data_IF_047052418296
#
_entry.id   IF_047052418296
#
_cell.length_a   1.000
_cell.length_b   1.000
_cell.length_c   1.000
_cell.angle_alpha   90.00
_cell.angle_beta   90.00
_cell.angle_gamma   90.00
#
_symmetry.space_group_name_H-M   'P 1'
#
loop_
_entity.id
_entity.type
_entity.pdbx_description
1 polymer ?
#
# COMPACT_ATOMS: atom_id res chain seq x y z
N UNK A 1 12.45 -5.47 13.70
CA UNK A 1 11.08 -5.53 13.21
C UNK A 1 10.48 -4.47 12.93
N UNK A 2 9.49 -3.90 12.67
CA UNK A 2 9.21 -2.50 11.73
C UNK A 2 7.85 -2.26 12.24
N UNK A 3 7.38 -1.27 11.91
CA UNK A 3 6.31 -1.10 12.07
C UNK A 3 5.61 0.15 10.87
N UNK A 4 4.00 0.28 10.41
CA UNK A 4 3.60 0.86 9.55
C UNK A 4 2.79 1.35 9.89
N UNK A 5 2.08 2.77 9.43
CA UNK A 5 0.49 3.02 9.31
C UNK A 5 -0.55 2.41 8.09
N UNK A 6 -1.01 2.03 8.01
CA UNK A 6 -1.47 1.51 6.55
C UNK A 6 -3.19 1.01 6.55
N UNK A 7 -3.58 0.48 5.38
CA UNK A 7 -5.00 -0.43 5.77
C UNK A 7 -4.65 -0.88 4.59
N UNK A 8 -5.53 -2.55 5.09
CA UNK A 8 -5.11 -3.76 3.62
C UNK A 8 -6.48 -3.14 2.73
N UNK A 9 -6.87 -4.04 1.68
CA UNK A 9 -7.48 -3.53 0.96
C UNK A 9 -8.70 -4.42 0.77
N UNK A 10 -9.51 -3.80 0.06
CA UNK A 10 -11.01 -5.10 0.61
C UNK A 10 -10.73 -6.39 -0.36
N UNK A 11 -12.01 -7.25 -0.56
CA UNK A 11 -11.64 -8.72 -1.65
C UNK A 11 -11.90 -7.73 -2.55
N UNK A 12 -12.80 -6.99 -3.27
CA UNK A 12 -12.97 -6.61 -4.35
C UNK A 12 -11.57 -6.22 -5.49
N UNK A 13 -10.80 -5.77 -4.68
CA UNK A 13 -9.27 -5.19 -5.08
C UNK A 13 -8.62 -6.29 -4.71
N UNK A 14 -8.66 -7.86 -4.46
CA UNK A 14 -7.50 -8.89 -4.90
C UNK A 14 -8.13 -9.94 -5.72
N UNK A 15 -8.93 -9.63 -6.24
CA UNK A 15 -10.14 -10.19 -7.40
C UNK A 15 -9.91 -9.54 -8.31
N UNK A 16 -9.51 -8.64 -8.34
CA UNK A 16 -8.80 -7.54 -9.49
C UNK A 16 -7.72 -7.88 -9.89
N UNK A 17 -6.91 -7.72 -8.74
CA UNK A 17 -5.31 -7.71 -9.24
C UNK A 17 -5.15 -9.32 -9.32
N UNK A 18 -5.39 -10.32 -9.14
CA UNK A 18 -5.30 -11.78 -9.26
C UNK A 18 -5.68 -12.19 -10.82
N UNK A 19 -7.10 -11.56 -11.17
CA UNK A 19 -7.43 -11.87 -12.50
C UNK A 19 -6.80 -10.93 -13.55
N UNK A 20 -6.33 -9.58 -13.34
CA UNK A 20 -5.27 -8.92 -14.12
C UNK A 20 -3.72 -8.28 -13.87
N UNK A 21 -3.39 -10.05 -13.34
CA UNK A 21 -1.62 -9.84 -13.52
C UNK A 21 -1.25 -9.55 -14.11
N UNK A 22 0.14 -8.80 -14.61
CA UNK A 22 0.64 -8.41 -15.79
C UNK A 22 1.22 -9.62 -16.05
N UNK A 23 1.96 -10.43 -17.65
CA UNK A 23 2.94 -11.37 -17.87
C UNK A 23 3.94 -10.47 -17.72
N UNK A 24 4.39 -10.96 -16.89
CA UNK A 24 6.16 -10.22 -16.44
C UNK A 24 7.39 -11.67 -15.72
N UNK A 25 7.86 -11.38 -16.45
CA UNK A 25 9.23 -12.75 -16.09
C UNK A 25 9.76 -12.65 -14.42
N UNK A 26 9.93 -13.93 -13.71
CA UNK A 26 10.61 -13.63 -12.92
C UNK A 26 10.08 -12.81 -11.54
N UNK A 27 8.83 -12.82 -11.50
CA UNK A 27 8.25 -11.99 -10.35
C UNK A 27 7.76 -12.69 -9.22
N UNK A 28 8.26 -12.90 -7.75
CA UNK A 28 7.43 -12.77 -6.85
C UNK A 28 6.23 -12.31 -6.08
N UNK A 29 5.18 -12.72 -6.89
CA UNK A 29 3.96 -12.07 -6.20
C UNK A 29 3.89 -12.15 -4.92
N UNK A 30 3.70 -11.16 -4.36
CA UNK A 30 2.65 -10.92 -3.27
C UNK A 30 0.90 -11.97 -2.89
N UNK A 31 1.44 -12.13 -1.77
CA UNK A 31 -0.09 -13.20 -1.02
C UNK A 31 -1.04 -11.84 -1.63
N UNK A 32 -2.40 -12.47 -1.63
CA UNK A 32 -3.84 -11.10 -1.80
C UNK A 32 -3.66 -10.75 -0.28
N UNK A 33 -4.01 -12.03 0.14
CA UNK A 33 -4.21 -11.21 2.18
C UNK A 33 -2.92 -10.16 2.85
N UNK A 34 -1.72 -10.04 1.79
CA UNK A 34 -0.55 -9.22 2.32
C UNK A 34 -1.12 -7.42 1.93
N UNK A 35 -1.96 -7.35 0.66
CA UNK A 35 -2.10 -6.24 0.10
C UNK A 35 -2.68 -4.80 0.79
N UNK A 36 -2.05 -4.08 1.10
CA UNK A 36 -1.86 -3.05 1.84
C UNK A 36 -1.80 -1.25 0.93
N UNK A 37 -1.73 -0.49 1.63
CA UNK A 37 -1.53 0.73 1.46
C UNK A 37 -0.36 1.42 2.80
N UNK A 38 0.21 1.74 2.60
CA UNK A 38 1.59 2.52 3.50
C UNK A 38 1.20 3.90 3.93
N UNK A 39 0.26 4.19 4.51
CA UNK A 39 0.94 5.92 4.90
C UNK A 39 2.20 6.16 5.13
N UNK A 40 2.66 5.59 6.27
CA UNK A 40 3.91 5.69 6.95
C UNK A 40 4.43 4.92 7.31
N UNK A 41 5.62 5.29 7.48
CA UNK A 41 6.70 3.85 7.52
C UNK A 41 7.98 4.21 8.51
N UNK A 42 8.01 3.20 9.81
CA UNK A 42 9.04 3.02 11.07
C UNK A 42 9.81 2.25 10.84
N UNK A 43 11.50 2.29 10.49
CA UNK A 43 11.85 1.29 10.51
C UNK A 43 12.25 0.42 12.01
N UNK A 44 12.43 1.39 12.86
CA UNK A 44 11.95 1.07 14.50
C UNK A 44 10.82 2.19 15.23
N UNK A 45 10.04 1.52 16.00
CA UNK A 45 8.96 2.46 17.16
C UNK A 45 9.33 2.28 18.57
N UNK A 46 10.21 3.37 18.89
CA UNK A 46 10.28 4.04 20.24
C UNK A 46 8.91 4.06 21.32
N UNK A 47 8.85 3.42 23.00
CA UNK A 47 7.97 3.61 23.06
C UNK A 47 7.13 5.00 23.57
N UNK A 48 7.79 5.87 23.31
CA UNK A 48 7.79 7.29 23.80
C UNK A 48 7.31 7.86 22.22
N UNK A 49 7.29 7.00 21.46
CA UNK A 49 6.33 7.72 19.73
C UNK A 49 5.15 7.38 19.67
N UNK A 50 4.49 6.02 20.46
CA UNK A 50 3.34 5.03 20.25
C UNK A 50 2.10 6.16 20.27
N UNK A 51 2.34 7.01 21.36
CA UNK A 51 0.95 7.73 21.33
C UNK A 51 1.06 9.04 20.20
N UNK A 52 1.97 9.46 19.60
CA UNK A 52 2.27 10.12 18.40
C UNK A 52 1.50 9.54 17.36
N UNK A 53 1.43 8.10 17.07
CA UNK A 53 1.74 7.35 16.07
C UNK A 53 -0.15 6.80 16.16
N UNK A 54 -0.40 6.82 17.51
CA UNK A 54 -2.00 6.25 17.85
C UNK A 54 -2.77 7.63 17.28
N UNK A 55 -2.18 9.24 17.68
CA UNK A 55 -2.94 10.37 17.17
C UNK A 55 -2.82 10.37 15.63
N UNK A 56 -1.66 9.83 14.87
CA UNK A 56 -1.75 9.46 13.33
C UNK A 56 -2.69 8.96 12.72
N UNK A 57 -3.19 7.63 13.64
CA UNK A 57 -3.83 6.60 13.51
C UNK A 57 -5.16 7.01 12.99
N UNK A 58 -5.11 7.53 14.38
CA UNK A 58 -7.18 8.53 14.68
C UNK A 58 -7.48 9.45 13.65
N UNK A 59 -6.49 10.61 13.35
CA UNK A 59 -6.54 11.47 12.30
C UNK A 59 -6.86 10.95 10.89
N UNK A 60 -6.23 10.15 10.66
CA UNK A 60 -6.18 9.36 9.51
C UNK A 60 -7.40 8.84 9.48
N UNK A 61 -8.53 8.51 10.67
CA UNK A 61 -9.75 7.26 10.50
C UNK A 61 -10.61 8.19 10.47
N UNK A 62 -10.74 9.71 10.18
CA UNK A 62 -11.44 10.75 9.72
C UNK A 62 -12.07 10.65 8.64
N UNK A 63 -10.84 10.33 7.54
CA UNK A 63 -10.89 10.39 6.32
C UNK A 63 -11.51 8.94 5.44
N UNK A 64 -11.84 8.38 6.80
CA UNK A 64 -12.33 6.54 6.41
C UNK A 64 -13.87 6.98 6.27
N UNK A 65 -14.45 5.97 5.11
CA UNK A 65 -13.94 4.74 4.46
C UNK A 65 -12.99 6.41 3.20
N UNK A 66 -12.18 5.19 2.58
CA UNK A 66 -11.04 6.34 2.05
C UNK A 66 -11.35 5.91 0.57
N UNK A 67 -12.34 6.82 -0.24
CA UNK A 67 -12.55 5.98 -1.63
C UNK A 67 -11.43 6.33 -2.58
N UNK A 68 -11.12 5.55 -3.24
CA UNK A 68 -9.78 5.30 -3.98
C UNK A 68 -9.76 4.69 -5.69
N UNK A 69 -9.23 4.69 -6.44
CA UNK A 69 -9.09 3.92 -8.17
C UNK A 69 -8.25 3.44 -8.23
N UNK A 70 -8.22 2.42 -8.49
CA UNK A 70 -6.57 1.32 -9.07
C UNK A 70 -6.71 2.28 -10.30
N UNK A 71 -5.55 2.24 -11.07
CA UNK A 71 -5.26 3.20 -12.12
C UNK A 71 -4.53 1.92 -12.66
N UNK A 72 -3.47 1.72 -12.92
CA UNK A 72 -2.48 0.88 -13.18
C UNK A 72 -1.06 -0.17 -12.67
N UNK A 73 -0.93 -0.84 -13.08
CA UNK A 73 0.50 -1.48 -12.37
C UNK A 73 1.47 -0.58 -13.45
N UNK A 74 2.69 -0.65 -12.53
CA UNK A 74 4.24 0.35 -12.96
C UNK A 74 5.44 -0.67 -12.14
N UNK A 75 6.52 -0.15 -12.21
CA UNK A 75 7.43 -0.77 -12.16
C UNK A 75 8.26 0.38 -11.10
N UNK A 76 8.92 -0.59 -9.87
CA UNK A 76 9.72 1.30 -8.92
C UNK A 76 11.35 0.79 -8.72
N UNK A 77 12.21 1.18 -9.07
CA UNK A 77 11.98 2.79 -9.09
C UNK A 77 11.90 3.09 -10.31
N UNK A 78 11.56 2.52 -11.59
CA UNK A 78 10.98 2.99 -13.19
C UNK A 78 10.57 2.28 -13.49
N UNK A 79 10.06 1.72 -14.69
CA UNK A 79 9.50 0.70 -15.74
C UNK A 79 10.28 0.20 -16.31
N UNK A 80 11.78 1.10 -16.57
CA UNK A 80 12.71 0.03 -17.25
C UNK A 80 13.39 -0.68 -16.13
N UNK A 81 13.25 -0.67 -14.98
CA UNK A 81 14.55 -1.22 -13.90
C UNK A 81 13.86 -1.53 -12.91
N UNK A 82 12.32 -2.18 -13.28
CA UNK A 82 11.83 -2.63 -11.68
C UNK A 82 12.12 -3.68 -10.78
N UNK A 83 12.18 -3.39 -9.79
CA UNK A 83 12.51 -4.32 -8.52
C UNK A 83 11.15 -4.37 -7.82
N UNK A 84 9.81 -3.57 -7.77
CA UNK A 84 8.74 -3.84 -7.21
C UNK A 84 7.51 -3.37 -8.31
N UNK A 85 6.75 -4.10 -8.27
CA UNK A 85 5.45 -4.17 -8.89
C UNK A 85 4.55 -3.34 -7.90
N UNK A 86 3.82 -2.05 -8.80
CA UNK A 86 3.18 -1.64 -7.40
C UNK A 86 1.82 -1.70 -8.59
N UNK A 87 0.27 -1.33 -8.20
CA UNK A 87 -0.32 -0.95 -8.57
C UNK A 87 -0.44 0.82 -8.11
N UNK A 88 -0.55 2.01 -8.99
CA UNK A 88 -0.85 2.81 -8.69
C UNK A 88 -2.22 3.33 -8.06
N UNK A 89 -2.67 4.10 -7.28
CA UNK A 89 -3.68 4.26 -6.80
C UNK A 89 -4.05 5.99 -6.78
N UNK A 90 -5.25 6.51 -6.97
CA UNK A 90 -5.95 7.64 -7.06
C UNK A 90 -6.36 7.70 -5.78
N UNK A 91 -6.26 8.63 -4.44
CA UNK A 91 -7.25 8.52 -3.60
C UNK A 91 -8.46 10.53 -4.34
N UNK A 92 -9.47 9.89 -3.34
CA UNK A 92 -10.48 10.85 -3.62
C UNK A 92 -10.06 12.46 -3.02
N UNK A 93 -9.65 11.92 -1.77
CA UNK A 93 -9.24 13.33 -0.84
C UNK A 93 -7.84 13.10 -0.36
N UNK A 94 -7.45 14.29 -0.87
CA UNK A 94 -6.08 14.97 -0.89
C UNK A 94 -5.36 14.92 0.40
N UNK A 95 -6.13 15.24 1.46
CA UNK A 95 -5.98 15.93 2.38
C UNK A 95 -4.90 14.98 3.22
N UNK A 96 -5.75 13.29 2.97
CA UNK A 96 -4.98 12.08 3.69
C UNK A 96 -3.76 12.67 3.62
N UNK A 97 -2.77 13.15 2.40
CA UNK A 97 -1.31 13.29 2.50
C UNK A 97 -0.63 14.04 3.13
N UNK A 98 -1.75 15.00 3.75
CA UNK A 98 -0.99 15.80 4.90
C UNK A 98 -0.90 15.45 5.94
N UNK A 99 -1.67 14.48 6.46
CA UNK A 99 -1.52 13.45 8.11
C UNK A 99 -0.40 12.23 8.06
N UNK A 100 0.21 12.35 6.44
CA UNK A 100 1.09 11.72 6.32
C UNK A 100 2.39 12.53 6.37
N UNK A 101 3.89 11.88 6.02
CA UNK A 101 4.99 12.76 5.84
C UNK A 101 4.80 13.43 4.20
N UNK A 102 3.92 14.52 4.54
CA UNK A 102 3.65 15.23 2.97
C UNK A 102 4.37 15.40 1.78
N UNK A 103 6.07 15.25 2.05
CA UNK A 103 6.77 14.95 0.84
C UNK A 103 7.11 14.22 -0.12
N UNK A 104 6.72 12.92 0.37
CA UNK A 104 6.49 11.13 0.02
C UNK A 104 6.08 10.38 -0.61
N UNK A 105 4.77 10.81 -0.27
CA UNK A 105 3.65 10.23 -0.08
C UNK A 105 2.96 9.69 -1.96
N UNK A 106 3.09 8.63 -1.87
CA UNK A 106 2.85 7.93 -3.33
C UNK A 106 1.63 6.95 -2.84
N UNK A 107 0.38 6.88 -3.41
CA UNK A 107 -0.38 5.55 -2.87
C UNK A 107 -0.05 4.74 -4.04
N UNK A 108 0.11 3.72 -3.57
CA UNK A 108 0.34 2.63 -4.11
C UNK A 108 0.09 1.50 -3.30
N UNK A 109 -0.53 0.27 -3.85
CA UNK A 109 -0.30 -0.76 -2.97
C UNK A 109 1.18 -2.08 -4.05
N UNK A 110 2.06 -2.14 -3.41
CA UNK A 110 2.52 -3.49 -3.79
C UNK A 110 2.29 -5.18 -4.03
N UNK A 111 2.45 -5.11 -5.40
CA UNK A 111 1.81 -6.85 -5.62
C UNK A 111 3.02 -7.72 -6.26
N UNK A 112 4.03 -7.55 -6.29
CA UNK A 112 5.12 -8.18 -7.07
C UNK A 112 6.52 -7.96 -7.01
N UNK A 113 7.03 -8.58 -6.68
CA UNK A 113 8.90 -8.19 -6.63
C UNK A 113 9.58 -9.10 -7.62
N UNK A 114 10.31 -7.79 -8.57
CA UNK A 114 11.10 -9.11 -9.85
C UNK A 114 12.38 -9.09 -9.08
N UNK A 115 12.47 -10.59 -9.23
CA UNK A 115 14.17 -10.78 -8.87
C UNK A 115 15.02 -10.06 -9.69
N UNK A 116 14.94 -10.26 -11.02
CA UNK A 116 15.79 -9.77 -11.85
C UNK A 116 15.53 -8.24 -12.21
N UNK A 117 15.96 -6.99 -12.48
CA UNK A 117 14.98 -5.63 -12.85
C UNK A 117 14.80 -6.07 -14.06
N UNK A 118 13.17 -6.07 -14.02
CA UNK A 118 12.35 -6.00 -15.16
C UNK A 118 11.87 -5.00 -15.94
N UNK A 119 11.53 -5.20 -17.31
CA UNK A 119 11.16 -3.75 -17.87
C UNK A 119 9.50 -4.31 -17.51
N UNK A 120 9.33 -3.27 -17.30
CA UNK A 120 7.60 -2.97 -16.98
C UNK A 120 7.08 -2.30 -18.47
N UNK A 121 6.33 -2.64 -19.33
CA UNK A 121 5.20 -2.59 -20.34
C UNK A 121 4.45 -1.65 -20.06
N UNK A 122 4.05 -0.93 -20.57
CA UNK A 122 2.40 -0.04 -19.74
C UNK A 122 1.34 -1.23 -19.92
N UNK A 123 0.52 -1.40 -18.74
CA UNK A 123 -0.53 -2.54 -19.14
C UNK A 123 -1.43 -1.45 -19.31
N UNK A 124 -3.19 -2.51 -19.87
CA UNK A 124 -3.85 -1.92 -19.85
C UNK A 124 -4.32 -1.24 -18.38
N UNK A 125 -5.66 0.02 -18.14
CA UNK A 125 -5.82 0.50 -16.73
C UNK A 125 -6.86 -0.56 -16.40
N UNK A 126 -6.84 -0.81 -15.33
CA UNK A 126 -7.62 -1.33 -13.91
C UNK A 126 -9.18 -0.55 -14.13
N UNK A 127 -9.23 0.96 -13.94
CA UNK A 127 -9.84 1.88 -13.66
C UNK A 127 -10.93 0.99 -12.82
N UNK A 128 -10.87 0.81 -11.62
CA UNK A 128 -11.65 0.17 -10.93
C UNK A 128 -11.71 0.97 -9.44
N UNK A 129 -13.21 1.25 -8.81
CA UNK A 129 -13.44 2.49 -7.62
C UNK A 129 -13.14 1.53 -6.39
N UNK A 130 -12.61 1.87 -5.33
CA UNK A 130 -13.08 0.92 -4.55
C UNK A 130 -12.82 2.01 -2.73
N UNK A 131 -13.14 1.09 -1.79
CA UNK A 131 -12.64 1.84 -0.37
C UNK A 131 -11.99 1.16 0.40
N UNK A 132 -10.97 1.38 0.69
CA UNK A 132 -10.50 1.20 2.06
C UNK A 132 -11.58 1.43 3.59
N UNK A 133 -11.03 0.63 4.49
CA UNK A 133 -12.26 0.73 5.52
C UNK A 133 -12.03 1.37 6.65
N UNK A 134 -10.59 1.16 7.12
CA UNK A 134 -9.89 1.75 8.01
C UNK A 134 -8.38 1.88 8.11
N UNK A 135 -7.56 2.76 8.62
CA UNK A 135 -6.42 2.59 8.67
C UNK A 135 -6.24 2.19 10.19
N UNK A 136 -4.95 1.45 10.42
CA UNK A 136 -4.73 0.80 11.80
C UNK A 136 -2.92 1.00 11.47
N UNK A 137 -2.15 0.63 12.63
CA UNK A 137 -0.73 0.37 12.88
C UNK A 137 -1.04 -0.95 13.02
N UNK A 138 0.38 -1.23 12.14
CA UNK A 138 0.87 -2.79 11.99
C UNK A 138 2.07 -2.78 12.56
N UNK A 139 2.57 -3.77 12.79
CA UNK A 139 4.08 -4.62 13.26
C UNK A 139 4.08 -5.85 11.91
N UNK A 140 5.31 -5.62 11.56
CA UNK A 140 5.85 -6.36 10.53
C UNK A 140 6.90 -6.89 10.77
N UNK A 141 7.00 -8.44 10.77
CA UNK A 141 8.00 -9.32 11.21
C UNK A 141 8.32 -10.74 10.28
N UNK A 142 9.54 -11.22 10.07
CA UNK A 142 8.94 -11.87 9.00
C UNK A 142 8.66 -11.70 7.92
N UNK A 143 7.96 -10.96 7.60
CA UNK A 143 6.45 -10.91 6.52
C UNK A 143 5.24 -11.10 6.94
N UNK A 144 4.69 -10.98 8.08
CA UNK A 144 4.22 -10.89 8.86
C UNK A 144 3.73 -9.79 9.26
N UNK A 145 2.27 -9.56 8.79
CA UNK A 145 1.65 -8.31 9.11
C UNK A 145 0.81 -8.50 10.39
N UNK A 146 1.00 -7.89 11.95
CA UNK A 146 0.23 -7.89 13.14
C UNK A 146 -0.40 -6.74 13.09
N UNK A 147 -1.77 -6.37 12.97
CA UNK A 147 -2.30 -5.34 13.47
C UNK A 147 -2.17 -5.14 15.03
N UNK A 148 -1.49 -4.05 16.02
CA UNK A 148 -1.40 -3.67 16.78
C UNK A 148 -2.47 -2.49 17.48
N UNK A 149 -3.40 -1.88 16.81
CA UNK A 149 -4.12 -0.95 17.34
C UNK A 149 -5.22 -1.75 17.77
N UNK A 150 -5.73 -1.01 19.15
CA UNK A 150 -6.70 -1.75 19.50
C UNK A 150 -7.18 -0.45 19.85
N UNK A 151 -8.59 0.23 19.66
CA UNK A 151 -9.77 0.88 19.57
C UNK A 151 -10.36 0.27 20.24
#
# INVERSE_FOLDING_TARGET
>A
MSYFIGSVVPEEFREIISNNKPDVDDVRWVKPGKYHITFEYFAELPIELRQEVYRKVRALSEYFPLQCEAKCYSGFPSYRKARVIIVRLELANFEVASVCDDKRFNPHVTVGYARNRAVFVPQKPLDHTFSFSRPALFRSEKGVYTEITRF
#
